data_IF_195451359839
#
_entry.id   IF_195451359839
#
_cell.length_a   1.000
_cell.length_b   1.000
_cell.length_c   1.000
_cell.angle_alpha   90.00
_cell.angle_beta   90.00
_cell.angle_gamma   90.00
#
_symmetry.space_group_name_H-M   'P 1'
#
loop_
_entity.id
_entity.type
_entity.pdbx_description
1 polymer ?
#
# COMPACT_ATOMS: atom_id res chain seq x y z
N UNK A 1 65.57 -68.62 52.07
CA UNK A 1 65.25 -69.04 51.16
C UNK A 1 63.35 -68.29 51.23
N UNK A 2 63.13 -67.55 52.56
CA UNK A 2 61.74 -66.98 52.50
C UNK A 2 61.45 -65.93 51.81
N UNK A 3 62.84 -65.19 51.52
CA UNK A 3 62.62 -63.96 50.80
C UNK A 3 62.31 -64.18 49.18
N UNK A 4 63.20 -65.52 48.84
CA UNK A 4 62.70 -65.53 47.26
C UNK A 4 61.31 -66.21 47.13
N UNK A 5 60.67 -66.60 47.87
CA UNK A 5 59.01 -67.10 47.94
C UNK A 5 58.21 -65.93 47.66
N UNK A 6 58.62 -64.72 48.35
CA UNK A 6 57.72 -63.80 49.00
C UNK A 6 57.99 -62.75 48.00
N UNK A 7 59.11 -62.49 46.99
CA UNK A 7 59.27 -61.61 45.43
C UNK A 7 58.62 -62.65 44.82
N UNK A 8 58.13 -63.83 44.96
CA UNK A 8 57.82 -64.63 43.30
C UNK A 8 56.27 -64.71 43.63
N UNK A 9 55.98 -64.59 44.64
CA UNK A 9 54.20 -64.10 45.30
C UNK A 9 54.09 -62.91 45.07
N UNK A 10 54.98 -61.88 45.09
CA UNK A 10 54.69 -60.40 44.73
C UNK A 10 54.22 -60.37 43.57
N UNK A 11 55.11 -60.74 42.50
CA UNK A 11 55.33 -61.09 41.34
C UNK A 11 54.00 -61.33 40.09
N UNK A 12 53.59 -62.56 41.10
CA UNK A 12 52.21 -63.36 40.58
C UNK A 12 51.07 -62.30 41.04
N UNK A 13 51.11 -61.76 42.27
CA UNK A 13 50.04 -61.02 42.99
C UNK A 13 49.69 -59.57 41.76
N UNK A 14 51.25 -58.98 41.29
CA UNK A 14 51.12 -57.69 40.04
C UNK A 14 50.76 -58.27 39.16
N UNK A 15 51.13 -59.09 38.85
CA UNK A 15 50.25 -60.14 37.25
C UNK A 15 49.27 -60.05 37.18
N UNK A 16 47.99 -60.64 38.37
CA UNK A 16 46.83 -60.88 38.93
C UNK A 16 46.29 -59.73 39.09
N UNK A 17 46.59 -58.50 39.57
CA UNK A 17 46.01 -57.06 39.52
C UNK A 17 46.17 -56.29 38.24
N UNK A 18 47.22 -56.53 37.14
CA UNK A 18 47.10 -56.27 36.08
C UNK A 18 46.31 -56.90 34.94
N UNK A 19 45.97 -58.55 35.18
CA UNK A 19 45.09 -59.46 34.40
C UNK A 19 43.50 -58.70 34.67
N UNK A 20 43.43 -58.31 35.78
CA UNK A 20 42.39 -57.79 36.51
C UNK A 20 41.42 -56.17 36.09
N UNK A 21 43.00 -55.74 35.89
CA UNK A 21 42.58 -53.88 35.87
C UNK A 21 42.35 -54.21 34.08
N UNK A 22 43.04 -54.90 33.49
CA UNK A 22 42.47 -54.93 32.20
C UNK A 22 41.48 -55.75 31.92
N UNK A 23 40.93 -56.35 32.33
CA UNK A 23 39.74 -57.55 31.93
C UNK A 23 38.50 -56.20 32.58
N UNK A 24 38.85 -55.53 33.53
CA UNK A 24 37.85 -54.07 34.15
C UNK A 24 37.72 -53.28 32.99
N UNK A 25 38.84 -52.99 32.33
CA UNK A 25 38.14 -51.81 31.09
C UNK A 25 37.96 -52.37 29.83
N UNK A 26 38.24 -53.42 29.54
CA UNK A 26 37.53 -54.65 28.76
C UNK A 26 36.08 -54.64 28.76
N UNK A 27 35.89 -55.28 29.94
CA UNK A 27 33.89 -54.95 30.34
C UNK A 27 33.62 -53.70 30.34
N UNK A 28 34.38 -52.91 30.87
CA UNK A 28 33.54 -51.14 30.30
C UNK A 28 33.38 -50.82 28.95
N UNK A 29 34.64 -51.04 27.89
CA UNK A 29 34.17 -50.95 26.80
C UNK A 29 32.94 -51.98 26.17
N UNK A 30 33.35 -53.25 26.24
CA UNK A 30 32.12 -54.12 25.71
C UNK A 30 31.07 -53.57 25.99
N UNK A 31 30.74 -53.08 27.28
CA UNK A 31 29.38 -52.46 27.92
C UNK A 31 28.87 -51.08 27.37
N UNK A 32 29.90 -50.42 26.87
CA UNK A 32 29.47 -48.98 26.02
C UNK A 32 29.70 -49.46 24.59
N UNK A 33 30.07 -50.51 23.99
CA UNK A 33 29.94 -51.01 22.87
C UNK A 33 28.37 -51.46 22.63
N UNK A 34 28.07 -52.58 23.64
CA UNK A 34 26.73 -52.93 24.19
C UNK A 34 25.37 -51.89 23.63
N UNK A 35 25.61 -50.76 24.39
CA UNK A 35 24.74 -49.80 25.11
C UNK A 35 24.69 -48.90 23.26
N UNK A 36 25.70 -48.54 22.64
CA UNK A 36 25.48 -48.32 21.53
C UNK A 36 25.02 -49.37 20.66
N UNK A 37 25.37 -50.63 20.44
CA UNK A 37 24.66 -51.26 19.55
C UNK A 37 23.12 -51.30 19.98
N UNK A 38 22.38 -51.40 21.11
CA UNK A 38 21.14 -51.31 21.12
C UNK A 38 21.06 -50.08 20.82
N UNK A 39 21.22 -48.56 20.75
CA UNK A 39 20.89 -47.27 20.38
C UNK A 39 20.43 -47.19 19.23
N UNK A 40 21.65 -48.16 18.10
CA UNK A 40 21.69 -48.56 16.77
C UNK A 40 20.42 -49.22 16.40
N UNK A 41 19.79 -50.09 16.85
CA UNK A 41 19.19 -51.26 16.71
C UNK A 41 17.43 -50.54 17.08
N UNK A 42 17.51 -49.90 17.92
CA UNK A 42 16.40 -48.82 18.60
C UNK A 42 16.05 -48.01 17.18
N UNK A 43 16.84 -47.35 16.94
CA UNK A 43 17.17 -45.89 15.53
C UNK A 43 16.28 -47.11 14.76
N UNK A 44 17.21 -47.99 14.03
CA UNK A 44 17.09 -48.88 13.00
C UNK A 44 15.42 -49.69 12.58
N UNK A 45 15.09 -49.98 14.31
CA UNK A 45 13.78 -50.19 14.23
C UNK A 45 12.99 -49.31 14.17
N UNK A 46 12.74 -48.22 14.52
CA UNK A 46 12.35 -47.09 14.68
C UNK A 46 12.00 -46.73 13.05
N UNK A 47 13.31 -46.77 11.99
CA UNK A 47 13.31 -46.33 10.48
C UNK A 47 12.66 -48.11 9.72
N UNK A 48 12.94 -49.01 10.08
CA UNK A 48 12.08 -49.61 9.56
C UNK A 48 10.68 -49.71 9.20
N UNK A 49 9.82 -49.54 10.85
CA UNK A 49 8.91 -49.12 10.96
C UNK A 49 8.07 -48.30 9.81
N UNK A 50 9.01 -47.28 10.03
CA UNK A 50 8.75 -46.09 8.61
C UNK A 50 8.12 -46.72 7.27
N UNK A 51 9.60 -47.45 7.06
CA UNK A 51 9.67 -47.96 5.79
C UNK A 51 8.53 -48.50 5.65
N UNK A 52 8.21 -49.74 6.45
CA UNK A 52 6.79 -50.55 5.88
C UNK A 52 6.12 -49.56 5.86
N UNK A 53 5.65 -48.51 6.19
CA UNK A 53 4.04 -47.85 6.22
C UNK A 53 4.55 -47.13 4.63
N UNK A 54 5.66 -46.83 4.68
CA UNK A 54 6.12 -46.48 3.13
C UNK A 54 6.10 -47.32 2.11
N UNK A 55 5.89 -48.58 2.41
CA UNK A 55 6.34 -49.88 1.25
C UNK A 55 4.77 -50.32 0.92
N UNK A 56 4.79 -49.73 -0.27
CA UNK A 56 3.54 -50.07 -1.35
C UNK A 56 3.57 -51.49 -1.10
N UNK A 57 2.21 -51.97 -0.64
CA UNK A 57 1.55 -53.69 -0.76
C UNK A 57 2.12 -54.23 -2.68
N UNK A 58 2.88 -55.36 -2.09
CA UNK A 58 2.43 -56.00 -3.47
C UNK A 58 1.31 -56.10 -4.60
N UNK A 59 1.47 -55.64 -5.68
CA UNK A 59 0.64 -55.48 -6.40
C UNK A 59 0.07 -56.10 -7.32
N UNK A 60 -0.34 -57.21 -7.38
CA UNK A 60 -0.82 -59.04 -7.62
C UNK A 60 -1.68 -58.40 -9.20
N UNK A 61 -2.32 -57.14 -8.73
CA UNK A 61 -3.43 -57.47 -10.13
C UNK A 61 -3.74 -55.66 -10.33
N UNK A 62 -4.04 -55.52 -11.60
CA UNK A 62 -4.41 -54.10 -12.21
C UNK A 62 -5.47 -52.94 -10.82
N UNK A 63 -6.90 -54.31 -10.52
CA UNK A 63 -7.39 -53.40 -9.72
C UNK A 63 -6.22 -52.82 -8.34
N UNK A 64 -5.51 -53.79 -7.64
CA UNK A 64 -4.70 -53.59 -6.36
C UNK A 64 -3.95 -52.37 -6.40
N UNK A 65 -3.57 -52.01 -8.03
CA UNK A 65 -2.84 -50.81 -8.71
C UNK A 65 -3.62 -49.61 -8.64
N UNK A 66 -4.95 -49.51 -8.89
CA UNK A 66 -5.64 -48.74 -8.90
C UNK A 66 -6.42 -48.18 -7.48
N UNK A 67 -6.28 -49.07 -6.59
CA UNK A 67 -6.74 -49.03 -5.61
C UNK A 67 -5.61 -48.18 -4.33
N UNK A 68 -4.38 -48.39 -4.76
CA UNK A 68 -3.47 -48.00 -3.61
C UNK A 68 -2.93 -46.61 -4.43
N UNK A 69 -3.00 -46.11 -5.58
CA UNK A 69 -3.34 -45.23 -6.49
C UNK A 69 -4.10 -44.27 -6.14
N UNK A 70 -5.70 -44.65 -5.78
CA UNK A 70 -6.81 -43.82 -5.38
C UNK A 70 -6.56 -43.85 -4.02
N UNK A 71 -5.97 -44.63 -2.94
CA UNK A 71 -5.93 -43.68 -1.71
C UNK A 71 -4.53 -43.27 -1.40
N UNK A 72 -3.67 -43.58 -2.01
CA UNK A 72 -2.67 -42.41 -2.04
C UNK A 72 -2.82 -41.05 -2.63
N UNK A 73 -3.80 -40.31 -3.85
CA UNK A 73 -3.84 -39.27 -4.51
C UNK A 73 -5.36 -38.64 -2.89
N UNK A 74 -6.04 -39.94 -2.61
CA UNK A 74 -7.01 -39.13 -1.18
C UNK A 74 -5.67 -38.33 -0.36
N UNK A 75 -5.20 -39.44 0.20
CA UNK A 75 -4.19 -38.75 1.59
C UNK A 75 -3.35 -37.83 1.27
N UNK A 76 -3.17 -37.95 0.10
CA UNK A 76 -2.33 -36.25 -0.63
C UNK A 76 -3.36 -34.91 -0.37
N UNK A 77 -4.76 -35.47 -0.78
CA UNK A 77 -5.56 -34.35 -0.63
C UNK A 77 -6.09 -34.22 0.48
N UNK A 78 -6.15 -35.24 1.39
CA UNK A 78 -6.27 -34.59 2.69
C UNK A 78 -5.46 -33.74 3.27
N UNK A 79 -4.18 -34.18 3.12
CA UNK A 79 -3.21 -33.37 4.01
C UNK A 79 -3.19 -31.98 3.31
N UNK A 80 -3.60 -31.81 2.00
CA UNK A 80 -3.79 -30.48 1.29
C UNK A 80 -5.16 -29.43 2.48
N UNK A 81 -6.15 -30.09 2.02
CA UNK A 81 -6.96 -29.68 2.71
C UNK A 81 -6.78 -29.04 4.40
N UNK A 82 -6.43 -30.20 5.43
CA UNK A 82 -5.85 -29.66 6.51
C UNK A 82 -4.71 -28.21 6.52
N UNK A 83 -3.76 -28.41 5.44
CA UNK A 83 -2.84 -27.31 5.25
C UNK A 83 -4.02 -25.82 4.90
N UNK A 84 -5.03 -26.00 4.06
CA UNK A 84 -5.85 -25.37 3.88
C UNK A 84 -6.39 -24.50 5.11
N UNK A 85 -7.02 -25.53 4.87
CA UNK A 85 -7.66 -25.37 7.08
C UNK A 85 -7.52 -24.72 7.93
N UNK A 86 -6.06 -23.98 8.07
CA UNK A 86 -5.07 -24.10 8.92
C UNK A 86 -4.44 -22.98 8.49
N UNK A 87 -4.08 -22.33 7.05
CA UNK A 87 -4.31 -21.50 6.95
C UNK A 87 -5.49 -20.32 6.73
N UNK A 88 -6.59 -20.99 6.65
CA UNK A 88 -8.19 -20.18 6.98
C UNK A 88 -8.06 -19.61 8.29
N UNK A 89 -7.94 -20.79 9.11
CA UNK A 89 -8.24 -20.52 10.44
C UNK A 89 -7.23 -19.63 11.18
N UNK A 90 -5.65 -19.82 10.35
CA UNK A 90 -5.25 -18.66 10.81
C UNK A 90 -5.07 -16.81 10.13
N UNK A 91 -5.82 -16.79 8.78
CA UNK A 91 -6.11 -15.61 8.33
C UNK A 91 -7.94 -15.06 9.09
N UNK A 92 -8.57 -16.18 9.45
CA UNK A 92 -9.49 -16.09 10.72
C UNK A 92 -9.44 -15.48 11.80
N UNK A 93 -8.14 -16.05 12.50
CA UNK A 93 -7.15 -15.06 13.69
C UNK A 93 -6.81 -13.98 13.62
N UNK A 94 -6.50 -13.50 12.16
CA UNK A 94 -5.59 -12.41 11.97
C UNK A 94 -7.09 -11.45 11.33
N UNK A 95 -8.24 -11.62 11.80
CA UNK A 95 -8.58 -10.55 11.68
C UNK A 95 -8.17 -9.42 12.36
N UNK A 96 -7.66 -8.96 11.74
CA UNK A 96 -6.65 -7.33 12.28
C UNK A 96 -7.73 -6.47 12.21
N UNK A 97 -8.33 -6.36 13.26
CA UNK A 97 -9.28 -5.22 14.18
C UNK A 97 -8.64 -3.98 13.87
N UNK A 98 -7.07 -4.06 13.99
CA UNK A 98 -6.42 -2.78 13.43
C UNK A 98 -6.49 -2.02 12.06
N UNK A 99 -6.35 -3.17 11.30
CA UNK A 99 -6.46 -3.08 10.23
C UNK A 99 -7.97 -2.43 9.29
N UNK A 100 -8.99 -3.15 9.83
CA UNK A 100 -10.50 -2.68 10.07
C UNK A 100 -10.98 -1.54 10.27
N UNK A 101 -10.16 -0.97 11.53
CA UNK A 101 -10.11 0.34 12.43
C UNK A 101 -9.15 1.05 11.73
N UNK A 102 -8.12 0.98 11.20
CA UNK A 102 -7.32 2.12 9.93
C UNK A 102 -8.56 2.38 8.54
N UNK A 103 -9.16 1.38 8.05
CA UNK A 103 -10.25 1.38 7.15
C UNK A 103 -11.13 2.24 7.62
N UNK A 104 -11.77 2.08 7.80
CA UNK A 104 -13.03 2.63 9.20
C UNK A 104 -12.71 4.41 9.51
N UNK A 105 -10.92 4.50 9.69
CA UNK A 105 -11.09 5.56 10.14
C UNK A 105 -10.90 6.62 8.98
N UNK A 106 -10.08 6.00 8.05
CA UNK A 106 -9.88 6.44 6.22
C UNK A 106 -10.69 6.54 5.78
N UNK A 107 -12.17 5.77 5.62
CA UNK A 107 -12.90 6.49 5.05
C UNK A 107 -13.91 6.88 5.78
N UNK A 108 -13.95 7.29 6.97
CA UNK A 108 -14.54 8.52 7.75
C UNK A 108 -13.75 9.83 7.41
N UNK A 109 -12.48 9.73 6.85
CA UNK A 109 -11.69 11.09 6.71
C UNK A 109 -11.80 11.47 5.43
N UNK A 110 -12.21 10.17 4.21
CA UNK A 110 -12.39 10.35 2.76
C UNK A 110 -14.06 10.97 2.69
N UNK A 111 -15.24 10.90 3.92
CA UNK A 111 -16.50 11.24 3.71
C UNK A 111 -16.22 12.93 4.35
N UNK A 112 -15.53 13.19 5.44
CA UNK A 112 -15.76 14.71 5.65
C UNK A 112 -14.63 15.28 4.74
N UNK A 113 -14.11 14.98 4.04
CA UNK A 113 -12.73 15.46 2.44
C UNK A 113 -14.01 15.88 1.48
N UNK A 114 -14.79 14.94 1.42
CA UNK A 114 -15.65 14.83 0.21
C UNK A 114 -17.14 16.07 0.52
N UNK A 115 -17.70 16.23 1.77
CA UNK A 115 -18.11 16.85 2.18
C UNK A 115 -17.78 18.40 2.31
N UNK A 116 -16.73 18.10 2.16
CA UNK A 116 -15.66 20.01 2.63
C UNK A 116 -15.55 20.33 1.31
N UNK A 117 -15.24 19.33 0.40
CA UNK A 117 -15.38 19.57 -1.64
C UNK A 117 -16.70 19.88 -1.98
N UNK A 118 -18.14 19.65 -1.42
CA UNK A 118 -19.15 19.95 -1.72
C UNK A 118 -19.67 21.11 -1.18
N UNK A 119 -19.03 21.47 -0.08
CA UNK A 119 -19.30 23.03 0.42
C UNK A 119 -18.60 23.83 -0.61
N UNK A 120 -17.69 23.36 -1.17
CA UNK A 120 -16.44 24.20 -1.93
C UNK A 120 -17.49 24.52 -3.03
N UNK A 121 -17.70 23.31 -3.75
CA UNK A 121 -18.54 23.19 -5.21
C UNK A 121 -19.92 24.61 -4.95
N UNK A 122 -20.31 24.58 -4.19
CA UNK A 122 -21.68 24.66 -4.12
C UNK A 122 -21.52 26.78 -3.85
N UNK A 123 -20.24 26.40 -2.83
CA UNK A 123 -19.59 28.04 -2.46
C UNK A 123 -19.02 28.70 -4.22
N UNK A 124 -18.95 28.22 -4.97
CA UNK A 124 -18.20 28.59 -6.40
C UNK A 124 -19.19 28.54 -6.91
N UNK A 125 -20.46 27.83 -6.97
CA UNK A 125 -21.54 28.21 -8.07
C UNK A 125 -22.35 28.92 -7.42
N UNK A 126 -22.30 29.76 -6.22
CA UNK A 126 -23.36 30.44 -5.74
C UNK A 126 -22.54 31.79 -6.22
N UNK A 127 -21.21 32.21 -6.23
CA UNK A 127 -20.30 32.66 -6.32
C UNK A 127 -20.33 33.41 -7.74
N UNK A 128 -20.64 32.20 -8.91
CA UNK A 128 -20.56 32.17 -10.30
C UNK A 128 -22.06 32.84 -10.49
N UNK A 129 -23.21 32.19 -10.44
CA UNK A 129 -24.13 32.72 -10.26
C UNK A 129 -24.27 34.21 -9.92
N UNK A 130 -23.98 34.64 -8.26
CA UNK A 130 -23.71 36.27 -8.52
C UNK A 130 -22.97 37.02 -9.30
N UNK A 131 -21.89 36.80 -9.40
CA UNK A 131 -21.27 37.41 -11.11
C UNK A 131 -21.95 37.16 -12.54
N UNK A 132 -22.54 35.99 -12.68
CA UNK A 132 -23.59 35.99 -13.40
C UNK A 132 -24.41 37.10 -13.64
N UNK A 133 -25.45 37.14 -12.70
CA UNK A 133 -26.57 38.12 -12.67
C UNK A 133 -26.16 39.65 -12.78
N UNK A 134 -24.80 39.78 -11.93
CA UNK A 134 -24.03 41.50 -11.99
C UNK A 134 -24.08 41.49 -13.91
N UNK A 135 -23.66 40.32 -14.49
CA UNK A 135 -22.86 40.77 -15.95
C UNK A 135 -24.29 41.03 -16.82
N UNK A 136 -25.25 40.31 -16.34
CA UNK A 136 -26.53 40.55 -16.68
C UNK A 136 -26.79 42.27 -17.14
N UNK A 137 -26.98 42.25 -15.42
CA UNK A 137 -27.32 43.58 -14.97
C UNK A 137 -26.49 44.85 -15.43
N UNK A 138 -25.39 44.86 -15.64
CA UNK A 138 -24.47 45.77 -16.40
C UNK A 138 -24.44 45.64 -17.55
N UNK A 139 -24.85 44.30 -18.41
CA UNK A 139 -25.09 44.43 -19.45
C UNK A 139 -26.57 44.97 -20.27
N UNK A 140 -27.83 44.71 -19.77
CA UNK A 140 -29.24 45.80 -18.98
C UNK A 140 -28.64 47.42 -19.39
N UNK A 141 -27.81 47.56 -18.02
CA UNK A 141 -27.64 49.56 -18.18
C UNK A 141 -27.16 49.57 -19.60
N UNK A 142 -25.84 49.14 -20.26
CA UNK A 142 -25.49 49.44 -20.90
C UNK A 142 -26.29 49.27 -22.23
N UNK A 143 -27.12 48.90 -22.76
CA UNK A 143 -28.26 48.73 -23.41
C UNK A 143 -29.38 49.96 -23.15
N UNK A 144 -29.35 50.68 -22.51
CA UNK A 144 -30.22 51.56 -22.07
C UNK A 144 -29.59 52.99 -21.92
N UNK A 145 -27.92 52.42 -21.98
CA UNK A 145 -27.53 54.22 -21.95
C UNK A 145 -27.21 54.10 -23.58
N UNK A 146 -27.14 53.00 -23.89
CA UNK A 146 -27.26 53.11 -25.51
C UNK A 146 -28.48 53.69 -26.27
N UNK A 147 -29.27 53.18 -25.70
CA UNK A 147 -30.59 54.02 -26.26
C UNK A 147 -30.93 54.96 -26.03
N UNK A 148 -30.45 55.69 -24.85
CA UNK A 148 -30.82 56.89 -24.60
C UNK A 148 -30.13 57.89 -25.02
N UNK A 149 -28.16 57.26 -25.36
CA UNK A 149 -27.40 58.40 -26.53
C UNK A 149 -28.29 58.11 -28.05
N UNK A 150 -29.02 58.03 -28.41
CA UNK A 150 -29.78 57.96 -29.65
C UNK A 150 -30.84 59.24 -28.94
N UNK A 151 -31.42 59.69 -28.07
CA UNK A 151 -32.32 60.08 -28.13
C UNK A 151 -31.83 61.78 -27.64
N UNK A 152 -32.98 62.78 -28.86
CA UNK A 152 -32.49 63.98 -28.42
C UNK A 152 -33.18 64.98 -27.82
N UNK A 153 -34.30 64.21 -26.90
CA UNK A 153 -35.00 65.18 -25.78
C UNK A 153 -34.18 64.54 -24.63
N UNK A 154 -33.69 65.74 -23.65
CA UNK A 154 -32.67 65.57 -22.52
C UNK A 154 -33.80 65.14 -21.56
N UNK A 155 -35.36 65.43 -21.17
CA UNK A 155 -36.52 65.33 -20.06
C UNK A 155 -36.78 63.94 -20.05
N UNK A 156 -36.87 63.39 -21.65
CA UNK A 156 -37.36 61.91 -21.72
C UNK A 156 -35.61 60.95 -21.28
N UNK A 157 -34.35 61.84 -21.57
CA UNK A 157 -33.66 60.68 -21.05
C UNK A 157 -33.36 60.81 -19.52
N UNK A 158 -33.99 62.15 -18.75
CA UNK A 158 -33.89 62.14 -17.39
C UNK A 158 -34.90 61.58 -16.95
N UNK A 159 -35.90 61.41 -17.62
CA UNK A 159 -37.24 60.18 -16.93
C UNK A 159 -36.65 58.80 -16.85
N UNK A 160 -36.53 58.70 -18.36
CA UNK A 160 -36.19 56.77 -18.40
C UNK A 160 -34.96 56.54 -17.90
N UNK A 161 -33.62 57.71 -17.11
CA UNK A 161 -32.68 57.18 -15.98
C UNK A 161 -33.75 57.31 -14.55
N UNK A 162 -34.72 58.21 -14.34
CA UNK A 162 -34.96 57.86 -12.90
C UNK A 162 -36.36 57.05 -13.22
N UNK A 163 -36.43 56.39 -13.97
CA UNK A 163 -37.36 55.07 -14.00
C UNK A 163 -36.64 53.54 -13.59
N UNK A 164 -35.39 53.82 -14.42
CA UNK A 164 -34.08 52.88 -14.19
C UNK A 164 -33.98 52.94 -12.89
N UNK A 165 -33.71 53.94 -12.29
CA UNK A 165 -33.22 54.09 -10.49
C UNK A 165 -34.19 53.64 -9.86
N UNK A 166 -35.56 53.49 -9.85
CA UNK A 166 -36.66 52.84 -9.06
C UNK A 166 -36.87 51.75 -9.53
N UNK A 167 -36.08 50.69 -10.61
CA UNK A 167 -36.51 49.73 -11.07
C UNK A 167 -35.13 48.57 -10.16
N UNK A 168 -33.40 49.04 -9.56
CA UNK A 168 -32.93 48.44 -9.03
C UNK A 168 -32.49 48.76 -8.23
N UNK A 169 -31.22 48.27 -7.41
CA UNK A 169 -31.03 48.33 -5.46
C UNK A 169 -30.21 49.38 -5.91
N UNK A 170 -29.21 50.73 -5.03
CA UNK A 170 -29.14 51.19 -4.70
C UNK A 170 -27.58 51.52 -4.90
N UNK A 171 -26.86 50.02 -5.20
CA UNK A 171 -25.60 50.49 -5.72
C UNK A 171 -25.76 50.40 -7.72
N UNK A 172 -26.66 49.23 -8.05
CA UNK A 172 -27.01 49.67 -9.35
C UNK A 172 -27.55 50.92 -9.97
N UNK A 173 -28.15 51.49 -9.03
CA UNK A 173 -28.40 52.71 -9.44
C UNK A 173 -27.52 54.26 -9.46
N UNK A 174 -26.48 53.78 -8.80
CA UNK A 174 -25.32 54.82 -8.28
C UNK A 174 -25.18 55.69 -9.65
N UNK A 175 -25.03 54.95 -10.65
CA UNK A 175 -24.47 55.82 -11.62
C UNK A 175 -25.16 56.69 -12.02
N UNK A 176 -26.14 55.75 -12.55
CA UNK A 176 -27.77 56.16 -13.31
C UNK A 176 -28.17 57.35 -12.88
N UNK A 177 -28.17 58.01 -11.52
CA UNK A 177 -28.53 59.03 -10.23
C UNK A 177 -27.40 60.02 -10.78
N UNK A 178 -26.11 59.90 -10.53
CA UNK A 178 -25.16 60.97 -11.32
C UNK A 178 -24.79 61.23 -12.46
N UNK A 179 -25.63 60.77 -13.54
CA UNK A 179 -25.56 61.07 -14.99
C UNK A 179 -27.11 61.78 -15.02
N UNK A 180 -28.41 61.51 -14.28
CA UNK A 180 -29.20 62.28 -13.59
C UNK A 180 -28.97 63.69 -13.41
N UNK A 181 -28.22 64.08 -12.07
CA UNK A 181 -27.52 64.71 -11.42
C UNK A 181 -27.18 65.77 -12.72
N UNK A 182 -26.25 65.09 -12.86
CA UNK A 182 -25.48 65.90 -14.19
C UNK A 182 -26.01 66.48 -14.98
N UNK A 183 -26.95 65.90 -16.07
CA UNK A 183 -28.30 66.54 -16.80
C UNK A 183 -28.37 67.23 -16.66
N UNK A 184 -29.22 66.92 -15.02
CA UNK A 184 -29.65 67.95 -14.56
C UNK A 184 -29.25 69.88 -14.11
N UNK A 185 -28.00 69.67 -13.56
CA UNK A 185 -27.78 70.60 -13.23
C UNK A 185 -26.20 71.22 -13.37
N UNK A 186 -25.58 70.43 -14.76
CA UNK A 186 -24.64 71.01 -15.38
C UNK A 186 -25.10 72.03 -16.86
N UNK A 187 -24.96 73.55 -16.97
CA UNK A 187 -25.16 74.09 -17.69
C UNK A 187 -24.33 73.75 -19.11
N UNK A 188 -23.74 73.43 -19.18
CA UNK A 188 -22.55 72.95 -20.38
C UNK A 188 -24.17 72.02 -21.44
N UNK A 189 -24.36 71.10 -20.28
CA UNK A 189 -25.09 70.18 -21.44
C UNK A 189 -26.53 70.30 -22.28
N UNK A 190 -26.57 71.49 -22.23
CA UNK A 190 -27.72 71.81 -23.03
C UNK A 190 -27.21 71.90 -24.74
N UNK A 191 -26.01 71.29 -24.73
CA UNK A 191 -24.81 71.62 -25.80
C UNK A 191 -24.70 69.74 -26.16
N UNK A 192 -25.44 69.23 -25.56
CA UNK A 192 -25.13 67.14 -26.43
C UNK A 192 -25.14 67.38 -27.82
N UNK A 193 -25.39 68.53 -28.64
CA UNK A 193 -25.27 68.14 -30.17
C UNK A 193 -23.68 68.07 -30.66
N UNK A 194 -22.83 68.25 -30.01
CA UNK A 194 -20.81 69.00 -30.34
C UNK A 194 -20.53 67.81 -29.69
N UNK A 195 -20.84 65.89 -29.64
CA UNK A 195 -19.72 64.99 -29.02
C UNK A 195 -20.32 63.94 -29.77
N UNK A 196 -20.54 63.89 -30.96
CA UNK A 196 -20.18 62.90 -31.80
C UNK A 196 -18.67 61.79 -31.41
N UNK A 197 -18.70 60.70 -30.70
CA UNK A 197 -17.47 60.06 -30.50
C UNK A 197 -17.01 59.99 -29.05
N UNK A 198 -17.83 59.81 -28.00
CA UNK A 198 -17.03 58.43 -26.86
C UNK A 198 -18.01 57.16 -27.90
N UNK A 199 -16.22 56.93 -28.79
CA UNK A 199 -16.40 55.30 -28.74
C UNK A 199 -16.38 54.76 -27.36
N UNK A 200 -17.60 53.85 -27.02
CA UNK A 200 -17.42 52.86 -25.71
C UNK A 200 -17.04 51.98 -26.56
N UNK A 201 -15.46 51.61 -26.47
CA UNK A 201 -14.65 50.96 -26.33
C UNK A 201 -15.09 49.29 -25.60
N UNK A 202 -15.99 48.73 -26.23
CA UNK A 202 -16.31 47.45 -25.44
C UNK A 202 -15.47 47.01 -24.61
N UNK A 203 -15.28 46.52 -23.12
CA UNK A 203 -14.75 45.88 -22.39
C UNK A 203 -15.41 44.56 -22.17
N UNK A 204 -15.75 44.17 -23.29
CA UNK A 204 -16.63 42.92 -23.29
C UNK A 204 -14.71 41.80 -24.20
N UNK A 205 -13.80 42.12 -23.62
CA UNK A 205 -13.00 41.21 -23.79
C UNK A 205 -13.60 39.61 -23.68
N UNK A 206 -13.58 38.86 -24.77
CA UNK A 206 -13.69 37.53 -24.71
C UNK A 206 -13.16 37.11 -23.10
N UNK A 207 -13.46 36.66 -21.80
CA UNK A 207 -12.79 36.20 -20.91
C UNK A 207 -11.71 34.89 -21.57
N UNK A 208 -10.96 35.12 -22.54
CA UNK A 208 -10.21 34.01 -22.77
C UNK A 208 -10.08 33.57 -21.09
N UNK A 209 -10.37 32.48 -20.73
CA UNK A 209 -9.66 31.38 -19.28
C UNK A 209 -8.63 31.33 -20.34
N UNK A 210 -7.18 31.92 -20.43
CA UNK A 210 -6.12 31.20 -20.26
C UNK A 210 -6.18 29.96 -18.66
N UNK A 211 -6.70 28.60 -19.00
CA UNK A 211 -6.15 27.54 -18.63
C UNK A 211 -4.73 27.42 -18.64
N UNK A 212 -3.86 28.51 -18.18
CA UNK A 212 -2.80 27.66 -17.78
C UNK A 212 -2.70 27.08 -16.75
N UNK A 213 -2.49 26.20 -16.69
CA UNK A 213 -2.24 24.67 -15.72
C UNK A 213 -2.98 23.78 -15.42
N UNK A 214 -3.86 23.23 -16.27
CA UNK A 214 -4.59 22.18 -16.61
C UNK A 214 -4.11 21.41 -17.50
N UNK A 215 -3.35 20.76 -17.99
CA UNK A 215 -2.68 19.93 -18.68
C UNK A 215 -3.56 18.31 -18.48
N UNK A 216 -5.03 18.42 -18.28
CA UNK A 216 -5.08 17.08 -18.96
C UNK A 216 -4.55 16.10 -19.82
N UNK A 217 -3.61 15.38 -19.47
CA UNK A 217 -3.12 14.54 -20.08
C UNK A 217 -3.70 13.53 -20.70
N UNK A 218 -3.29 13.70 -22.14
CA UNK A 218 -3.82 12.77 -22.85
C UNK A 218 -3.18 11.15 -22.97
N UNK A 219 -3.75 10.16 -22.75
CA UNK A 219 -3.08 8.90 -22.96
C UNK A 219 -3.17 8.78 -24.01
N UNK A 220 -1.49 8.42 -24.74
CA UNK A 220 -0.84 6.94 -25.33
C UNK A 220 0.06 7.51 -25.88
N UNK A 221 0.79 6.34 -25.98
CA UNK A 221 1.80 6.16 -27.25
C UNK A 221 3.41 6.49 -26.91
N UNK A 222 4.31 5.81 -26.17
CA UNK A 222 5.38 5.28 -26.82
C UNK A 222 6.08 6.02 -27.98
N UNK A 223 7.85 6.10 -26.97
CA UNK A 223 8.86 5.70 -27.61
C UNK A 223 9.77 7.08 -28.12
N UNK A 224 11.07 7.04 -27.75
CA UNK A 224 12.06 7.62 -27.57
C UNK A 224 12.62 9.47 -27.34
N UNK A 225 13.55 9.84 -27.04
CA UNK A 225 14.61 8.88 -26.20
C UNK A 225 15.89 10.66 -25.99
N UNK A 226 16.41 10.06 -25.04
CA UNK A 226 17.43 10.69 -24.57
C UNK A 226 17.76 12.13 -23.77
N UNK A 227 18.21 12.07 -22.44
CA UNK A 227 19.23 12.90 -21.87
C UNK A 227 19.66 12.06 -20.40
N UNK A 228 20.27 10.89 -20.77
CA UNK A 228 21.78 10.85 -20.32
C UNK A 228 22.01 10.86 -18.91
N UNK A 229 22.33 9.63 -18.24
CA UNK A 229 23.15 8.57 -17.94
C UNK A 229 23.97 8.92 -16.57
N UNK A 230 24.06 8.07 -16.05
CA UNK A 230 25.33 6.72 -15.36
C UNK A 230 24.48 5.80 -14.96
N UNK A 231 24.11 4.71 -15.86
CA UNK A 231 24.88 3.55 -15.98
C UNK A 231 25.73 2.99 -14.63
N UNK A 232 25.46 1.18 -14.86
CA UNK A 232 25.45 0.77 -15.49
C UNK A 232 24.65 -0.94 -14.84
N UNK A 233 24.39 -1.59 -16.29
CA UNK A 233 24.02 -3.15 -15.98
C UNK A 233 22.97 -3.67 -15.49
N UNK A 234 21.76 -4.25 -15.36
CA UNK A 234 21.64 -4.63 -16.53
C UNK A 234 21.67 -5.92 -16.59
N UNK A 235 21.50 -7.20 -15.79
CA UNK A 235 20.39 -8.54 -16.50
C UNK A 235 19.50 -9.44 -15.90
N UNK A 236 18.81 -9.57 -16.55
CA UNK A 236 17.97 -10.79 -16.24
C UNK A 236 16.85 -11.26 -15.15
N UNK A 237 15.67 -11.34 -15.32
CA UNK A 237 15.07 -12.77 -15.21
C UNK A 237 14.32 -12.80 -13.74
N UNK A 238 12.62 -12.88 -14.28
CA UNK A 238 11.45 -13.23 -13.21
C UNK A 238 12.31 -13.33 -11.42
N UNK A 239 11.91 -12.79 -10.54
CA UNK A 239 12.48 -12.54 -9.27
C UNK A 239 11.04 -13.08 -8.20
N UNK A 240 9.69 -12.76 -8.74
CA UNK A 240 8.83 -12.34 -7.80
C UNK A 240 8.47 -13.94 -7.28
N UNK A 241 9.64 -15.77 -7.38
CA UNK A 241 9.18 -16.59 -6.55
C UNK A 241 10.45 -16.46 -5.93
N UNK A 242 11.31 -15.75 -6.24
CA UNK A 242 12.46 -16.01 -4.93
C UNK A 242 12.24 -15.09 -2.89
N UNK A 243 11.55 -13.83 -3.02
CA UNK A 243 11.20 -13.24 -2.41
C UNK A 243 10.59 -14.25 -1.28
N UNK A 244 9.79 -15.38 -1.52
CA UNK A 244 9.11 -16.53 -0.58
C UNK A 244 10.59 -17.07 0.02
N UNK A 245 11.37 -17.23 -0.85
CA UNK A 245 12.53 -18.30 0.06
C UNK A 245 13.75 -17.72 0.68
N UNK A 246 14.49 -16.53 0.70
CA UNK A 246 14.80 -15.82 1.55
C UNK A 246 14.71 -15.22 3.15
N UNK A 247 13.15 -15.49 3.45
CA UNK A 247 12.77 -15.51 4.92
C UNK A 247 12.93 -16.63 5.43
N UNK A 248 12.97 -18.23 4.50
CA UNK A 248 13.56 -19.34 5.53
C UNK A 248 14.50 -18.99 5.53
N UNK A 249 16.01 -18.85 4.84
CA UNK A 249 17.16 -18.65 5.14
C UNK A 249 17.57 -17.94 6.01
N UNK A 250 17.44 -16.85 6.75
CA UNK A 250 17.75 -15.66 7.87
C UNK A 250 16.65 -16.09 8.98
N UNK A 251 15.81 -17.35 9.09
CA UNK A 251 15.27 -18.08 10.22
C UNK A 251 15.81 -19.02 10.47
N UNK A 252 17.20 -19.99 9.64
CA UNK A 252 17.92 -20.76 10.14
C UNK A 252 18.97 -20.87 10.68
N UNK A 253 19.57 -19.05 10.43
CA UNK A 253 20.45 -19.36 10.45
C UNK A 253 20.84 -19.00 12.45
N UNK A 254 19.83 -18.73 13.01
CA UNK A 254 19.56 -18.22 14.58
C UNK A 254 19.81 -19.06 15.26
N UNK A 255 19.24 -20.37 15.34
CA UNK A 255 19.39 -21.81 15.80
C UNK A 255 20.58 -22.61 15.80
N UNK A 256 21.98 -22.66 14.56
CA UNK A 256 22.89 -23.07 14.76
C UNK A 256 23.84 -22.56 15.67
N UNK A 257 23.72 -21.56 16.24
CA UNK A 257 24.41 -21.19 17.45
C UNK A 257 24.36 -21.26 19.01
N UNK A 258 23.48 -21.79 19.02
CA UNK A 258 22.72 -22.22 20.74
C UNK A 258 22.52 -24.04 21.72
N UNK A 259 24.10 -24.63 20.45
CA UNK A 259 23.97 -25.92 20.83
C UNK A 259 25.87 -26.40 21.55
N UNK A 260 26.73 -25.55 21.49
CA UNK A 260 27.73 -25.82 22.00
C UNK A 260 28.49 -25.09 23.08
N UNK A 261 27.75 -25.16 24.73
CA UNK A 261 28.56 -24.74 25.24
C UNK A 261 27.93 -25.43 26.83
N UNK A 262 28.27 -27.05 27.04
CA UNK A 262 28.75 -27.40 28.23
C UNK A 262 29.02 -28.98 27.64
N UNK A 263 29.97 -29.65 28.40
CA UNK A 263 30.70 -29.35 28.92
C UNK A 263 32.35 -29.56 28.98
N UNK A 264 33.22 -28.79 29.57
CA UNK A 264 34.54 -29.13 29.69
C UNK A 264 35.19 -28.37 31.04
N UNK A 265 34.59 -28.60 31.90
CA UNK A 265 35.84 -28.15 33.41
C UNK A 265 35.04 -29.02 34.29
N UNK A 266 35.93 -30.68 34.63
CA UNK A 266 36.87 -30.85 36.10
C UNK A 266 36.92 -32.33 36.27
N UNK A 267 38.52 -32.91 36.23
CA UNK A 267 38.62 -33.83 36.83
C UNK A 267 39.67 -33.61 36.88
N UNK A 268 39.99 -32.65 38.62
CA UNK A 268 40.99 -33.19 39.43
C UNK A 268 40.43 -32.60 40.40
#
# INVERSE_FOLDING_TARGET
MEKDLSNRVGQELSKMKELYNNSKVAIKQLEEEKNQLNEKVEQLSSEFEKLKEDQRPSIRTELERRYEDLRYRLNTALEKIHKYELVIESAKKSENTTYSEVLQQDLIQLKEYNEHLERQFQTQTDIIETLKNKLIEQKAFADLIQKLSMQRDVEVVIDELNNYIKSVDRDAGRLAENLTYILRYSPVFACFQCASTIRMISPIAPLEIHTSHHKTRPYNSVDSSRGRTNSSEDNSQDSEDLEWNESRKKQVQCDAVFGKRAEITKSS
#
